data_IF_974095326218
#
_entry.id   IF_974095326218
#
_cell.length_a   1.000
_cell.length_b   1.000
_cell.length_c   1.000
_cell.angle_alpha   90.00
_cell.angle_beta   90.00
_cell.angle_gamma   90.00
#
_symmetry.space_group_name_H-M   'P 1'
#
loop_
_entity.id
_entity.type
_entity.pdbx_description
1 polymer ?
#
# COMPACT_ATOMS: atom_id res chain seq x y z
N UNK A 1 -11.23 28.27 -10.24
CA UNK A 1 -10.34 28.36 -9.06
C UNK A 1 -9.29 27.04 -9.51
N UNK A 2 -8.40 27.68 -8.81
CA UNK A 2 -7.05 26.08 -9.09
C UNK A 2 -7.90 24.98 -7.89
N UNK A 3 -7.80 23.69 -8.52
CA UNK A 3 -8.29 22.82 -7.83
C UNK A 3 -7.21 22.54 -6.39
N UNK A 4 -7.60 22.58 -5.23
CA UNK A 4 -7.02 22.61 -3.83
C UNK A 4 -6.94 20.61 -3.71
N UNK A 5 -5.87 20.41 -3.39
CA UNK A 5 -5.41 18.92 -2.73
C UNK A 5 -4.23 18.82 -2.08
N UNK A 6 -5.23 17.94 -1.39
CA UNK A 6 -4.58 17.58 -0.07
C UNK A 6 -3.46 16.19 0.07
N UNK A 7 -2.35 15.89 0.52
CA UNK A 7 -1.72 14.82 0.71
C UNK A 7 -1.41 14.51 1.88
N UNK A 8 -2.21 13.17 2.85
CA UNK A 8 -1.77 12.74 3.95
C UNK A 8 -0.57 12.01 3.93
N UNK A 9 0.08 11.97 4.94
CA UNK A 9 1.41 11.75 5.02
C UNK A 9 3.06 12.09 5.05
N UNK A 10 3.99 11.63 4.77
CA UNK A 10 5.49 12.03 4.92
C UNK A 10 6.24 11.38 4.31
N UNK A 11 6.13 10.20 3.48
CA UNK A 11 6.81 9.18 3.12
C UNK A 11 7.07 9.09 1.40
N UNK A 12 8.13 8.32 1.05
CA UNK A 12 8.97 8.34 -0.60
C UNK A 12 6.87 8.07 -1.25
N UNK A 13 6.06 7.57 -0.79
CA UNK A 13 5.06 6.97 -1.52
C UNK A 13 4.33 8.80 -1.42
N UNK A 14 3.93 9.14 -0.56
CA UNK A 14 3.57 10.56 -0.93
C UNK A 14 4.49 11.84 -1.63
N UNK A 15 5.52 11.32 -1.40
CA UNK A 15 6.18 12.53 -2.32
C UNK A 15 5.64 12.19 -4.01
N UNK A 16 5.79 10.24 -3.86
CA UNK A 16 5.56 10.19 -5.21
C UNK A 16 4.78 10.63 -5.94
N UNK A 17 3.35 11.08 -4.96
CA UNK A 17 1.85 11.33 -5.32
C UNK A 17 1.87 12.63 -5.29
N UNK A 18 2.78 13.31 -4.31
CA UNK A 18 2.45 15.20 -4.73
C UNK A 18 3.33 15.31 -6.09
N UNK A 19 4.62 14.37 -6.29
CA UNK A 19 5.58 14.85 -7.46
C UNK A 19 4.31 14.53 -8.70
N UNK A 20 3.71 13.09 -8.83
CA UNK A 20 2.83 13.06 -10.04
C UNK A 20 1.82 14.09 -9.92
N UNK A 21 0.69 14.56 -9.16
CA UNK A 21 0.20 15.17 -8.92
C UNK A 21 0.74 16.88 -9.68
N UNK A 22 1.97 17.20 -9.46
CA UNK A 22 2.40 18.72 -9.99
C UNK A 22 2.35 18.25 -11.01
N UNK A 23 3.42 17.15 -11.44
CA UNK A 23 3.11 17.12 -13.16
C UNK A 23 1.68 17.22 -14.06
N UNK A 24 0.97 16.77 -13.79
CA UNK A 24 -0.34 16.94 -14.09
C UNK A 24 -0.89 17.77 -14.05
N UNK A 25 -0.70 19.08 -12.78
CA UNK A 25 -1.24 20.52 -13.34
C UNK A 25 -0.79 21.04 -14.55
N UNK A 26 1.12 20.76 -14.65
CA UNK A 26 1.36 21.55 -16.22
C UNK A 26 1.04 20.89 -17.47
N UNK A 27 0.07 20.05 -17.62
CA UNK A 27 -0.63 19.51 -18.70
C UNK A 27 -1.87 19.80 -18.58
N UNK A 28 -2.77 19.93 -17.64
CA UNK A 28 -4.13 20.04 -17.17
C UNK A 28 -4.57 21.56 -16.22
N UNK A 29 -5.46 21.27 -15.42
CA UNK A 29 -5.45 22.54 -14.96
C UNK A 29 -4.73 23.14 -13.23
N UNK A 30 -4.58 24.17 -12.97
CA UNK A 30 -3.73 24.58 -12.27
C UNK A 30 -4.36 24.33 -10.92
N UNK A 31 -3.54 24.02 -9.90
CA UNK A 31 -4.03 23.12 -8.74
C UNK A 31 -3.03 23.73 -7.28
N UNK A 32 -3.20 24.22 -6.26
CA UNK A 32 -3.07 23.96 -4.98
C UNK A 32 -2.57 22.66 -4.20
N UNK A 33 -1.13 22.57 -3.90
CA UNK A 33 -0.61 21.36 -3.42
C UNK A 33 -0.61 21.57 -2.03
N UNK A 34 -1.00 20.80 -1.17
CA UNK A 34 -0.44 20.54 0.58
C UNK A 34 -0.36 19.21 1.23
N UNK A 35 0.27 19.23 1.74
CA UNK A 35 1.22 17.97 2.16
C UNK A 35 0.93 17.80 3.84
N UNK A 36 0.46 17.12 4.89
CA UNK A 36 -0.17 16.81 5.81
C UNK A 36 0.72 15.33 7.12
N UNK A 37 1.65 15.54 7.53
CA UNK A 37 2.63 16.68 7.59
C UNK A 37 3.46 16.79 6.76
N UNK A 38 3.93 16.40 5.74
CA UNK A 38 4.84 16.33 4.38
C UNK A 38 6.65 16.04 5.14
N UNK A 39 7.59 16.00 4.53
CA UNK A 39 8.75 15.98 4.70
C UNK A 39 9.86 17.23 3.85
N UNK A 40 10.88 17.39 3.94
CA UNK A 40 11.20 18.68 3.13
C UNK A 40 11.93 18.23 1.47
N UNK A 41 11.62 17.37 1.35
CA UNK A 41 11.84 16.75 -0.06
C UNK A 41 10.32 17.42 -0.73
N UNK A 42 9.14 16.66 -0.12
CA UNK A 42 7.82 17.56 -0.49
C UNK A 42 7.27 18.64 -0.73
N UNK A 43 8.18 19.77 0.49
CA UNK A 43 7.96 20.81 1.00
C UNK A 43 8.95 22.11 -0.33
N UNK A 44 9.33 21.48 -1.71
CA UNK A 44 9.71 21.56 -2.81
C UNK A 44 8.71 22.22 -3.80
N UNK A 45 7.82 21.36 -3.32
CA UNK A 45 6.54 20.45 -4.80
C UNK A 45 5.11 21.38 -3.46
N UNK A 46 5.16 21.29 -2.54
CA UNK A 46 3.80 21.14 -2.42
C UNK A 46 4.05 22.21 -0.69
N UNK A 47 3.30 22.69 -0.50
CA UNK A 47 3.18 23.19 1.08
C UNK A 47 2.79 22.61 2.21
N UNK A 48 3.76 22.53 2.99
CA UNK A 48 3.22 21.47 4.15
C UNK A 48 3.02 21.77 5.40
N UNK A 49 1.94 21.61 5.94
CA UNK A 49 1.09 21.81 7.13
C UNK A 49 1.22 21.15 7.72
N UNK A 50 1.94 21.23 9.45
CA UNK A 50 1.25 20.41 10.37
C UNK A 50 0.50 20.38 11.32
N UNK A 51 -0.33 18.95 11.48
CA UNK A 51 -1.58 18.78 12.53
C UNK A 51 -1.04 19.27 13.93
N UNK A 52 -2.27 19.74 14.45
CA UNK A 52 -2.25 19.98 15.85
C UNK A 52 -2.19 18.57 16.75
N UNK A 53 -1.92 17.87 16.96
CA UNK A 53 -1.69 16.45 17.48
C UNK A 53 -1.78 15.32 16.61
N UNK A 54 -1.35 14.05 17.00
CA UNK A 54 -1.41 12.81 16.63
C UNK A 54 -2.53 12.01 16.36
N UNK A 55 -3.08 11.76 15.50
CA UNK A 55 -4.18 10.68 14.73
C UNK A 55 -4.96 11.54 13.72
N UNK A 56 -5.85 10.09 13.34
CA UNK A 56 -6.75 10.92 12.21
C UNK A 56 -7.75 12.08 12.27
N UNK A 57 -8.04 12.43 13.77
CA UNK A 57 -9.00 13.41 14.20
C UNK A 57 -7.94 14.97 13.78
N UNK A 58 -6.82 14.38 14.04
CA UNK A 58 -6.14 16.07 14.32
C UNK A 58 -5.58 16.53 12.55
N UNK A 59 -5.10 15.22 11.90
CA UNK A 59 -5.26 14.94 10.23
C UNK A 59 -6.28 15.90 9.76
N UNK A 60 -7.63 15.42 9.87
CA UNK A 60 -8.94 15.52 9.48
C UNK A 60 -8.94 17.08 9.71
N UNK A 61 -8.74 17.64 11.22
CA UNK A 61 -9.35 19.00 11.59
C UNK A 61 -8.18 19.92 10.09
N UNK A 62 -6.73 19.52 10.53
CA UNK A 62 -5.68 20.45 9.12
C UNK A 62 -6.05 20.14 7.92
N UNK A 63 -6.83 19.25 7.47
CA UNK A 63 -7.23 19.32 6.11
C UNK A 63 -8.03 19.83 6.04
N UNK A 64 -9.11 19.97 6.60
CA UNK A 64 -10.57 20.41 6.69
C UNK A 64 -10.45 22.08 6.58
N UNK A 65 -9.46 22.39 7.47
CA UNK A 65 -9.19 24.08 7.56
C UNK A 65 -8.66 24.48 6.23
N UNK A 66 -7.80 23.34 5.16
CA UNK A 66 -7.75 23.90 3.94
C UNK A 66 -8.80 24.27 2.96
N UNK A 67 -10.06 23.62 3.06
CA UNK A 67 -10.78 23.33 2.54
C UNK A 67 -10.24 23.02 0.79
N UNK A 68 -10.42 21.48 1.34
CA UNK A 68 -9.79 20.66 0.09
C UNK A 68 -10.67 20.61 -0.96
N UNK A 69 -10.84 20.51 -2.58
CA UNK A 69 -11.81 19.93 -3.03
C UNK A 69 -11.74 18.29 -3.22
N UNK A 70 -10.03 17.67 -2.89
CA UNK A 70 -9.94 16.44 -2.68
C UNK A 70 -8.75 16.26 -1.44
N UNK A 71 -8.72 15.02 -0.99
CA UNK A 71 -7.31 14.38 0.38
C UNK A 71 -7.54 13.05 -0.37
N UNK A 72 -6.11 13.06 -0.86
CA UNK A 72 -5.58 11.61 -1.01
C UNK A 72 -4.83 11.26 0.49
N UNK A 73 -4.90 9.80 0.72
CA UNK A 73 -4.18 9.30 2.01
C UNK A 73 -3.52 8.48 1.46
N UNK A 74 -2.35 8.71 1.98
CA UNK A 74 -0.63 7.57 1.81
C UNK A 74 -1.07 6.89 2.79
N UNK A 75 -0.67 6.54 3.95
CA UNK A 75 -0.42 5.64 5.10
C UNK A 75 -2.17 4.89 5.50
N UNK A 76 -1.64 3.61 6.13
CA UNK A 76 -2.62 2.77 6.33
C UNK A 76 -2.98 2.92 7.79
N UNK A 77 -2.73 3.54 8.43
CA UNK A 77 -2.98 4.31 10.08
C UNK A 77 -4.00 4.90 9.93
N UNK A 78 -4.31 6.38 9.24
CA UNK A 78 -4.88 7.46 9.76
C UNK A 78 -6.08 6.82 8.86
N UNK A 79 -6.27 5.98 7.85
CA UNK A 79 -7.33 5.02 7.38
C UNK A 79 -7.83 4.15 8.37
N UNK A 80 -7.46 3.33 8.62
CA UNK A 80 -7.90 2.57 9.93
C UNK A 80 -8.37 2.84 11.13
N UNK A 81 -8.00 4.31 11.56
CA UNK A 81 -8.41 5.66 12.75
C UNK A 81 -9.73 6.13 12.06
N UNK A 82 -10.05 6.11 10.43
CA UNK A 82 -11.02 6.19 10.44
C UNK A 82 -11.12 7.78 9.27
N UNK A 83 -9.99 8.46 9.55
CA UNK A 83 -9.92 9.45 8.66
C UNK A 83 -10.52 9.72 7.28
N UNK A 84 -10.91 8.74 6.84
CA UNK A 84 -11.57 9.39 5.12
C UNK A 84 -13.40 9.36 5.86
N UNK A 85 -13.65 8.28 7.07
CA UNK A 85 -14.67 8.74 7.61
C UNK A 85 -14.95 9.83 8.24
N UNK A 86 -14.56 11.13 8.84
CA UNK A 86 -14.29 12.22 9.56
C UNK A 86 -14.36 12.88 8.42
N UNK A 87 -13.56 13.14 7.22
CA UNK A 87 -13.65 14.00 6.04
C UNK A 87 -15.22 13.62 5.16
N UNK A 88 -15.49 12.47 4.75
CA UNK A 88 -16.77 12.09 4.56
C UNK A 88 -17.70 13.24 5.40
N UNK A 89 -17.93 12.71 6.76
CA UNK A 89 -18.74 13.50 7.59
C UNK A 89 -19.05 15.39 7.18
N UNK A 90 -17.96 15.88 6.71
CA UNK A 90 -17.72 16.97 6.00
C UNK A 90 -18.29 17.12 4.65
N UNK A 91 -18.76 16.27 3.81
CA UNK A 91 -18.45 15.77 2.54
C UNK A 91 -17.76 16.55 1.47
N UNK A 92 -16.00 16.18 1.86
CA UNK A 92 -14.77 16.38 1.62
C UNK A 92 -14.63 14.74 0.80
N UNK A 93 -14.56 15.27 -0.72
CA UNK A 93 -14.06 14.20 -0.95
C UNK A 93 -12.69 13.30 -0.22
N UNK A 94 -12.72 11.87 -0.42
CA UNK A 94 -11.44 11.35 0.12
C UNK A 94 -11.03 10.01 -0.84
N UNK A 95 -9.62 10.09 -1.53
CA UNK A 95 -9.30 8.78 -2.21
C UNK A 95 -8.74 8.42 -0.85
N UNK A 96 -9.59 7.36 -0.48
CA UNK A 96 -8.92 6.39 0.81
C UNK A 96 -10.07 5.70 1.30
N UNK A 97 -9.99 4.58 1.90
CA UNK A 97 -11.22 3.97 1.97
C UNK A 97 -11.88 4.09 3.66
N UNK A 98 -13.06 3.90 3.75
CA UNK A 98 -13.50 3.58 5.70
C UNK A 98 -12.48 3.06 6.16
N UNK A 99 -12.77 3.48 7.68
CA UNK A 99 -12.37 2.54 8.65
C UNK A 99 -12.34 1.20 8.21
N UNK A 100 -13.65 0.52 8.17
CA UNK A 100 -14.66 -0.46 8.53
C UNK A 100 -14.07 -1.21 6.99
N UNK A 101 -13.63 -0.16 5.73
CA UNK A 101 -13.12 -1.12 4.65
C UNK A 101 -11.50 -1.09 4.43
N UNK A 102 -10.82 -0.12 5.73
CA UNK A 102 -9.43 -0.60 5.92
C UNK A 102 -8.80 -1.82 6.84
N UNK A 103 -9.98 -2.51 6.99
CA UNK A 103 -9.99 -3.63 8.05
C UNK A 103 -8.99 -4.70 6.92
N UNK A 104 -9.53 -4.92 5.77
CA UNK A 104 -8.60 -5.47 4.92
C UNK A 104 -7.50 -5.44 4.96
N UNK A 105 -6.27 -4.45 5.23
CA UNK A 105 -5.17 -4.28 5.49
C UNK A 105 -5.16 -4.08 7.43
N UNK A 106 -5.68 -3.69 8.06
CA UNK A 106 -5.69 -4.00 9.76
C UNK A 106 -5.64 -4.99 10.32
N UNK A 107 -6.42 -5.80 9.43
CA UNK A 107 -6.72 -7.41 10.05
C UNK A 107 -6.81 -8.48 8.79
N UNK A 108 -5.47 -9.17 9.27
CA UNK A 108 -5.25 -10.17 8.26
C UNK A 108 -6.42 -10.94 8.85
N UNK A 109 -7.19 -11.34 9.62
CA UNK A 109 -7.98 -12.12 9.80
C UNK A 109 -9.15 -11.75 9.31
N UNK A 110 -9.78 -10.67 9.54
CA UNK A 110 -10.27 -10.33 8.45
C UNK A 110 -10.47 -9.93 6.86
N UNK A 111 -9.51 -10.10 6.44
CA UNK A 111 -8.97 -10.55 4.96
C UNK A 111 -9.43 -11.81 4.78
N UNK A 112 -8.64 -12.59 5.92
CA UNK A 112 -8.91 -14.17 5.25
C UNK A 112 -10.42 -14.46 5.33
N UNK A 113 -11.47 -13.87 5.72
CA UNK A 113 -13.20 -13.98 5.51
C UNK A 113 -13.46 -13.33 4.48
N UNK A 114 -12.66 -12.48 4.04
CA UNK A 114 -13.04 -11.62 2.42
C UNK A 114 -13.11 -12.90 1.73
N UNK A 115 -11.92 -12.82 1.56
CA UNK A 115 -11.26 -13.82 0.40
C UNK A 115 -11.88 -15.28 0.54
N UNK A 116 -12.44 -15.98 1.65
CA UNK A 116 -13.21 -17.08 1.69
C UNK A 116 -14.63 -16.61 1.11
N UNK A 117 -15.13 -15.77 1.43
CA UNK A 117 -16.65 -15.20 1.03
C UNK A 117 -16.75 -15.05 -0.40
N UNK A 118 -15.33 -14.08 -0.95
CA UNK A 118 -15.59 -13.85 -2.58
C UNK A 118 -14.36 -15.12 -3.29
N UNK A 119 -14.61 -16.18 -2.70
CA UNK A 119 -13.37 -17.65 -3.26
C UNK A 119 -12.77 -17.28 -4.09
N UNK A 120 -11.77 -16.29 -3.43
CA UNK A 120 -10.37 -16.17 -3.93
C UNK A 120 -9.37 -16.43 -3.14
N UNK A 121 -8.32 -17.48 -4.01
CA UNK A 121 -7.42 -18.38 -3.62
C UNK A 121 -6.29 -17.69 -3.21
N UNK A 122 -5.81 -17.71 -1.28
CA UNK A 122 -5.13 -17.33 -0.55
C UNK A 122 -4.46 -18.53 -0.04
N UNK A 123 -3.43 -18.41 1.11
CA UNK A 123 -2.89 -19.14 1.83
C UNK A 123 -3.63 -19.81 2.82
N UNK A 124 -3.76 -20.94 2.87
CA UNK A 124 -4.52 -21.65 4.03
C UNK A 124 -4.15 -21.22 5.62
N UNK A 125 -5.22 -21.07 6.41
CA UNK A 125 -4.67 -20.07 7.24
C UNK A 125 -5.11 -20.59 9.07
N UNK A 126 -4.67 -20.44 9.75
CA UNK A 126 -5.16 -20.84 11.41
C UNK A 126 -5.33 -19.64 12.30
N UNK A 127 -6.40 -18.69 12.76
CA UNK A 127 -6.24 -18.17 14.01
C UNK A 127 -6.43 -18.40 14.99
N UNK A 128 -5.59 -17.32 16.07
CA UNK A 128 -5.61 -18.07 17.19
C UNK A 128 -5.61 -16.63 18.31
N UNK A 129 -6.43 -16.82 19.32
CA UNK A 129 -6.90 -15.91 20.43
C UNK A 129 -6.21 -16.07 21.66
N UNK A 130 -5.29 -17.37 21.49
CA UNK A 130 -4.31 -17.98 22.81
C UNK A 130 -3.64 -18.45 22.05
N UNK A 131 -2.38 -17.75 23.24
CA UNK A 131 -1.47 -17.86 22.44
C UNK A 131 -0.57 -19.47 23.08
N UNK A 132 -1.25 -20.70 23.81
CA UNK A 132 -0.90 -21.90 24.36
C UNK A 132 -1.31 -22.61 22.87
N UNK A 133 -2.82 -21.86 22.26
CA UNK A 133 -3.36 -23.04 20.92
C UNK A 133 -2.38 -22.80 19.56
N UNK A 134 -1.99 -21.55 19.31
CA UNK A 134 -1.23 -20.70 18.47
C UNK A 134 0.15 -21.93 18.26
N UNK A 135 0.66 -22.31 19.74
CA UNK A 135 2.06 -22.83 20.40
C UNK A 135 1.88 -24.29 19.64
N UNK A 136 0.96 -24.53 19.86
CA UNK A 136 0.15 -26.27 19.94
C UNK A 136 0.20 -26.48 18.29
N UNK A 137 -0.80 -25.62 17.46
CA UNK A 137 -0.71 -25.56 16.22
C UNK A 137 1.03 -25.75 15.45
N UNK A 138 1.67 -24.52 15.85
CA UNK A 138 3.27 -24.38 15.41
C UNK A 138 3.85 -25.63 15.75
N UNK A 139 3.95 -26.08 16.51
CA UNK A 139 4.53 -27.88 16.36
C UNK A 139 3.85 -28.64 15.77
N UNK A 140 3.18 -28.30 15.04
CA UNK A 140 2.36 -29.42 13.97
C UNK A 140 3.21 -29.19 12.33
N UNK A 141 3.42 -27.95 12.36
CA UNK A 141 4.32 -27.53 11.26
C UNK A 141 5.20 -27.80 10.86
N UNK A 142 5.78 -29.30 10.44
CA UNK A 142 6.66 -29.80 9.71
C UNK A 142 7.92 -29.51 8.63
N UNK A 143 6.53 -28.88 7.88
CA UNK A 143 6.85 -28.02 6.23
C UNK A 143 7.25 -27.21 6.52
N UNK A 144 7.18 -26.33 7.70
CA UNK A 144 7.43 -25.10 7.51
C UNK A 144 6.30 -23.96 7.77
N UNK A 145 5.81 -22.83 7.88
CA UNK A 145 4.61 -21.97 8.06
C UNK A 145 4.99 -20.46 7.73
N UNK A 146 4.26 -19.55 8.11
CA UNK A 146 4.30 -18.28 8.16
C UNK A 146 3.41 -17.55 9.11
N UNK A 147 4.25 -17.11 10.69
CA UNK A 147 3.53 -17.09 11.44
C UNK A 147 3.55 -15.27 11.40
N UNK A 148 1.82 -14.84 11.43
CA UNK A 148 1.69 -13.60 11.46
C UNK A 148 0.58 -12.59 12.37
N UNK A 149 1.37 -11.56 12.84
CA UNK A 149 0.66 -10.78 13.86
C UNK A 149 -0.65 -9.90 13.35
N UNK A 150 -1.88 -10.82 13.99
CA UNK A 150 -3.20 -9.86 12.86
C UNK A 150 -3.32 -8.25 14.00
N UNK A 151 -3.08 -7.29 12.74
CA UNK A 151 -3.01 -5.60 13.11
C UNK A 151 -2.33 -5.56 12.31
N UNK A 152 -2.20 -3.89 12.10
CA UNK A 152 -0.87 -3.14 11.56
C UNK A 152 0.17 -3.21 11.96
N UNK A 153 1.79 -3.90 11.87
CA UNK A 153 2.87 -4.41 12.14
C UNK A 153 3.63 -4.07 11.65
N UNK A 154 3.50 -2.97 10.11
CA UNK A 154 4.45 -1.76 9.37
C UNK A 154 5.57 -3.45 8.35
N UNK A 155 4.94 -4.36 8.50
CA UNK A 155 6.12 -5.50 8.11
C UNK A 155 6.81 -6.35 9.36
N UNK A 156 6.32 -5.90 10.29
CA UNK A 156 7.57 -6.11 11.30
C UNK A 156 6.99 -7.42 11.87
N UNK A 157 5.66 -7.62 11.43
CA UNK A 157 4.79 -8.94 12.55
C UNK A 157 4.41 -10.19 11.70
N UNK A 158 5.71 -10.38 10.63
CA UNK A 158 5.41 -11.66 9.96
C UNK A 158 6.76 -11.96 9.71
N UNK A 159 6.85 -13.41 10.06
CA UNK A 159 8.26 -14.57 9.96
C UNK A 159 7.96 -15.78 9.42
N UNK A 160 8.87 -15.98 8.34
CA UNK A 160 8.99 -17.15 8.20
C UNK A 160 9.46 -18.05 8.68
N UNK A 161 8.84 -19.20 8.85
CA UNK A 161 9.70 -20.31 9.27
C UNK A 161 9.98 -21.86 8.64
N UNK A 162 11.16 -22.06 8.59
CA UNK A 162 11.15 -23.28 7.87
C UNK A 162 10.73 -24.80 9.11
N UNK A 163 10.51 -24.66 9.57
CA UNK A 163 10.28 -26.03 10.55
C UNK A 163 9.70 -25.57 12.10
N UNK A 164 8.98 -26.54 12.49
CA UNK A 164 8.18 -26.15 13.57
C UNK A 164 8.83 -25.58 14.76
N UNK A 165 10.16 -25.84 15.32
CA UNK A 165 10.59 -24.96 16.39
C UNK A 165 11.09 -23.77 16.03
N UNK A 166 11.13 -22.90 14.53
CA UNK A 166 11.20 -21.61 14.48
C UNK A 166 9.78 -21.22 14.34
N UNK A 167 8.72 -21.89 14.22
CA UNK A 167 7.38 -21.64 14.29
C UNK A 167 6.99 -21.26 15.47
N UNK A 168 7.31 -21.97 16.67
CA UNK A 168 7.08 -22.19 17.78
C UNK A 168 7.62 -20.53 18.25
N UNK A 169 9.29 -20.49 18.29
CA UNK A 169 9.86 -19.25 18.45
C UNK A 169 9.50 -18.14 17.96
N UNK A 170 8.70 -17.99 16.88
CA UNK A 170 8.03 -16.82 16.20
C UNK A 170 6.87 -16.57 16.95
N UNK A 171 5.94 -17.29 17.04
CA UNK A 171 4.70 -17.27 18.21
C UNK A 171 5.36 -16.97 19.41
N UNK A 172 6.22 -17.05 20.28
CA UNK A 172 6.50 -16.62 21.43
C UNK A 172 7.28 -14.71 21.21
N UNK A 173 8.04 -15.02 20.43
CA UNK A 173 8.33 -13.40 19.42
C UNK A 173 7.64 -12.73 19.46
N UNK A 174 6.41 -13.19 18.56
CA UNK A 174 5.66 -12.06 18.15
C UNK A 174 4.30 -11.43 19.20
N UNK A 175 4.32 -12.99 19.74
CA UNK A 175 2.72 -12.94 21.02
C UNK A 175 2.52 -11.65 21.97
N UNK A 176 1.45 -11.10 21.87
CA UNK A 176 1.30 -10.11 22.94
C UNK A 176 -0.15 -9.65 23.78
N UNK A 177 -0.26 -9.36 24.81
CA UNK A 177 -1.28 -9.88 25.55
C UNK A 177 -2.50 -9.26 24.82
N UNK A 178 -3.28 -9.60 24.25
CA UNK A 178 -4.75 -9.31 23.83
C UNK A 178 -4.36 -9.47 21.65
N UNK A 179 -3.11 -10.19 21.94
CA UNK A 179 -3.10 -10.30 20.46
C UNK A 179 -3.91 -11.27 19.60
N UNK A 180 -3.89 -11.56 18.65
CA UNK A 180 -4.57 -12.61 17.69
C UNK A 180 -3.46 -12.70 16.66
N UNK A 181 -2.77 -14.21 16.22
CA UNK A 181 -2.27 -14.18 15.24
C UNK A 181 -2.38 -15.42 14.20
N UNK A 182 -2.23 -15.45 13.10
CA UNK A 182 -2.38 -16.06 11.91
C UNK A 182 -1.19 -16.97 11.58
N UNK A 183 -1.54 -18.59 11.73
CA UNK A 183 -0.04 -19.07 11.47
C UNK A 183 -0.94 -19.89 9.64
N UNK A 184 0.04 -19.38 8.50
CA UNK A 184 -0.58 -19.91 7.59
C UNK A 184 0.56 -20.84 6.42
N UNK A 185 0.15 -21.28 5.66
CA UNK A 185 0.85 -22.76 4.93
C UNK A 185 2.13 -21.54 4.21
N UNK A 186 3.20 -21.84 3.96
CA UNK A 186 4.39 -21.24 3.27
C UNK A 186 4.30 -21.54 2.06
N UNK A 187 3.95 -20.28 1.23
CA UNK A 187 3.88 -20.35 -0.18
C UNK A 187 5.47 -19.51 -0.82
N UNK A 188 5.15 -20.14 -1.84
CA UNK A 188 6.68 -20.72 -3.04
C UNK A 188 6.79 -20.29 -4.29
N UNK A 189 6.90 -19.36 -5.07
CA UNK A 189 7.09 -18.05 -6.31
C UNK A 189 7.51 -17.21 -5.84
N UNK A 190 7.60 -16.48 -7.05
CA UNK A 190 7.90 -15.08 -7.65
C UNK A 190 6.37 -13.73 -6.77
N UNK A 191 6.88 -13.16 -6.28
CA UNK A 191 5.94 -12.05 -5.56
C UNK A 191 5.53 -11.29 -7.08
N UNK A 192 3.99 -10.87 -6.68
CA UNK A 192 3.39 -9.92 -7.35
C UNK A 192 2.90 -8.48 -6.98
N UNK A 193 2.49 -7.75 -7.22
CA UNK A 193 1.83 -6.69 -6.25
C UNK A 193 1.23 -6.01 -7.72
N UNK A 194 -0.43 -6.41 -7.61
CA UNK A 194 -1.59 -5.91 -8.17
C UNK A 194 -2.49 -5.12 -7.57
N UNK A 195 -2.52 -3.82 -7.79
CA UNK A 195 -3.12 -2.68 -7.74
C UNK A 195 -4.14 -1.95 -8.21
N UNK A 196 -5.22 -1.49 -7.97
CA UNK A 196 -6.49 -1.16 -8.95
C UNK A 196 -7.17 -0.19 -7.67
N UNK A 197 -7.22 1.08 -8.69
CA UNK A 197 -8.54 1.88 -8.14
C UNK A 197 -9.85 1.62 -7.92
N UNK A 198 -10.44 1.89 -6.96
CA UNK A 198 -11.73 1.24 -6.84
C UNK A 198 -12.53 2.46 -6.14
N UNK A 199 -13.99 3.00 -6.66
CA UNK A 199 -14.79 3.88 -5.99
C UNK A 199 -16.14 3.57 -5.83
N UNK A 200 -15.97 2.00 -4.60
CA UNK A 200 -16.93 1.35 -4.59
C UNK A 200 -17.50 -0.06 -5.04
N UNK A 201 -17.59 0.33 -6.53
CA UNK A 201 -18.12 -0.46 -7.56
C UNK A 201 -17.12 -0.99 -8.96
N UNK A 202 -16.55 0.29 -9.34
CA UNK A 202 -15.75 0.09 -10.71
C UNK A 202 -14.43 -0.21 -9.92
N UNK A 203 -13.86 -0.85 -10.89
CA UNK A 203 -11.61 -0.94 -10.66
C UNK A 203 -11.29 -0.57 -11.78
N UNK A 204 -10.53 -0.11 -11.93
CA UNK A 204 -8.83 0.30 -12.87
C UNK A 204 -8.01 -0.22 -12.49
N UNK A 205 -7.69 -1.06 -13.07
CA UNK A 205 -6.31 -1.72 -12.70
C UNK A 205 -4.43 -1.19 -13.06
N UNK A 206 -3.80 -0.61 -12.33
CA UNK A 206 -2.86 0.07 -12.18
C UNK A 206 -1.63 -0.69 -13.33
N UNK A 207 -0.86 -0.56 -13.76
CA UNK A 207 0.41 -1.55 -14.41
C UNK A 207 0.96 -2.15 -12.74
N UNK A 208 1.42 -3.58 -13.06
CA UNK A 208 1.71 -4.24 -12.09
C UNK A 208 2.98 -3.81 -11.70
N UNK A 209 3.78 -3.93 -10.58
CA UNK A 209 5.02 -3.66 -9.28
C UNK A 209 5.69 -5.55 -9.03
N UNK A 210 6.57 -5.45 -8.77
CA UNK A 210 7.07 -6.42 -8.14
C UNK A 210 8.33 -5.00 -7.23
N UNK A 211 7.90 -5.65 -5.91
CA UNK A 211 8.58 -5.22 -4.95
C UNK A 211 10.29 -6.29 -4.36
N UNK A 212 11.41 -5.35 -4.18
CA UNK A 212 12.23 -6.19 -3.63
C UNK A 212 12.32 -6.30 -1.66
N UNK A 213 11.70 -7.04 -1.14
CA UNK A 213 11.40 -6.80 0.25
C UNK A 213 13.28 -7.22 1.25
N UNK A 214 13.77 -7.88 0.67
CA UNK A 214 15.32 -8.40 0.81
C UNK A 214 16.03 -7.62 0.80
N UNK A 215 17.24 -7.24 2.52
CA UNK A 215 17.88 -6.06 2.53
C UNK A 215 18.89 -6.53 1.15
N UNK A 216 19.36 -7.97 0.85
CA UNK A 216 20.81 -8.06 0.08
C UNK A 216 20.51 -8.63 -0.90
N UNK A 217 21.29 -8.53 -1.75
CA UNK A 217 21.57 -9.17 -2.87
C UNK A 217 20.89 -10.31 -3.41
N UNK A 218 20.70 -11.09 -3.94
CA UNK A 218 20.34 -12.40 -4.52
C UNK A 218 19.25 -12.87 -3.15
N UNK A 219 18.36 -11.88 -2.96
CA UNK A 219 16.92 -12.13 -2.37
C UNK A 219 17.01 -12.74 -0.88
N UNK A 220 18.33 -12.15 -0.31
CA UNK A 220 18.65 -12.77 1.26
C UNK A 220 18.49 -11.52 2.25
N UNK A 221 19.19 -11.58 3.48
CA UNK A 221 18.75 -11.08 4.77
C UNK A 221 17.56 -10.85 5.01
N UNK A 222 17.34 -9.96 5.99
CA UNK A 222 16.13 -9.62 6.49
C UNK A 222 15.37 -9.01 5.80
N UNK A 223 13.98 -9.25 5.76
CA UNK A 223 12.65 -8.37 5.38
C UNK A 223 13.21 -7.02 5.54
N UNK A 224 12.96 -6.16 4.65
CA UNK A 224 12.11 -4.75 4.83
C UNK A 224 10.66 -4.51 4.69
N UNK A 225 10.58 -2.83 4.19
CA UNK A 225 9.50 -1.95 3.80
C UNK A 225 9.78 -2.35 2.53
N UNK A 226 10.58 -2.46 1.45
CA UNK A 226 10.73 -2.55 0.70
C UNK A 226 12.07 -1.79 0.20
N UNK A 227 13.27 -2.47 -0.54
CA UNK A 227 14.30 -2.05 -1.06
C UNK A 227 14.09 -1.66 -2.46
N UNK A 228 13.21 -1.55 -3.21
CA UNK A 228 13.07 -1.10 -4.93
C UNK A 228 11.49 -1.80 -5.55
N UNK A 229 11.04 -1.17 -6.26
CA UNK A 229 10.52 -1.89 -7.11
C UNK A 229 10.46 -1.92 -8.53
N UNK A 230 10.02 -2.77 -8.94
CA UNK A 230 10.29 -2.40 -10.78
C UNK A 230 8.65 -2.44 -11.39
N UNK A 231 8.34 -1.40 -12.63
CA UNK A 231 6.89 -1.78 -12.90
C UNK A 231 7.02 -1.27 -14.63
N UNK A 232 6.51 -1.89 -15.66
CA UNK A 232 5.88 -3.43 -15.02
C UNK A 232 7.10 -4.46 -15.06
N UNK A 233 7.04 -6.01 -14.11
CA UNK A 233 8.31 -6.52 -14.45
C UNK A 233 7.53 -7.52 -15.75
N UNK A 234 8.71 -8.39 -16.01
CA UNK A 234 8.49 -8.56 -17.45
C UNK A 234 7.71 -9.91 -17.83
N UNK A 235 8.01 -10.64 -16.79
CA UNK A 235 6.88 -12.02 -16.49
C UNK A 235 5.06 -11.60 -16.16
N UNK A 236 4.70 -9.86 -15.89
CA UNK A 236 3.61 -10.08 -15.65
C UNK A 236 2.57 -9.14 -16.82
N UNK A 237 2.11 -9.81 -17.93
CA UNK A 237 1.86 -9.36 -19.45
C UNK A 237 0.45 -8.86 -19.02
N UNK A 238 -0.26 -7.74 -20.03
CA UNK A 238 -1.55 -7.49 -19.60
C UNK A 238 -2.63 -8.17 -19.31
N UNK A 239 -2.74 -9.83 -20.00
CA UNK A 239 -3.59 -10.54 -19.58
C UNK A 239 -3.62 -11.24 -18.05
N UNK A 240 -2.21 -11.28 -17.82
CA UNK A 240 -2.30 -11.81 -16.46
C UNK A 240 -2.85 -10.60 -15.44
N UNK A 241 -2.65 -9.22 -15.49
CA UNK A 241 -2.92 -8.35 -15.37
C UNK A 241 -4.60 -8.00 -14.92
N UNK A 242 -5.25 -8.38 -16.28
CA UNK A 242 -6.45 -8.23 -16.38
C UNK A 242 -7.47 -9.55 -16.12
N UNK A 243 -6.98 -10.69 -15.77
CA UNK A 243 -6.96 -11.99 -14.95
C UNK A 243 -7.30 -11.87 -13.70
N UNK A 244 -6.36 -11.26 -13.03
CA UNK A 244 -5.89 -11.18 -11.59
C UNK A 244 -7.23 -10.10 -10.87
N UNK A 245 -6.85 -9.13 -11.88
CA UNK A 245 -8.33 -7.99 -11.80
C UNK A 245 -9.44 -8.75 -11.52
N UNK A 246 -9.93 -9.63 -12.37
CA UNK A 246 -11.51 -10.08 -12.47
C UNK A 246 -11.12 -11.94 -11.35
N UNK A 247 -10.32 -12.03 -11.08
CA UNK A 247 -10.46 -13.12 -9.97
C UNK A 247 -9.81 -12.83 -8.92
N UNK A 248 -9.30 -11.80 -8.67
CA UNK A 248 -8.74 -11.11 -7.17
C UNK A 248 -9.62 -10.22 -6.64
N UNK A 249 -9.12 -8.98 -7.17
CA UNK A 249 -9.32 -7.75 -6.85
C UNK A 249 -10.95 -7.51 -6.92
N UNK A 250 -12.03 -7.97 -7.79
CA UNK A 250 -13.25 -7.53 -8.24
C UNK A 250 -13.93 -8.37 -7.36
N UNK A 251 -13.86 -9.64 -7.31
CA UNK A 251 -14.73 -10.28 -6.48
C UNK A 251 -14.25 -10.29 -4.61
N UNK A 252 -12.80 -9.77 -4.39
CA UNK A 252 -12.72 -9.19 -2.91
C UNK A 252 -13.82 -7.25 -3.06
N UNK A 253 -13.59 -6.77 -3.90
CA UNK A 253 -14.24 -5.38 -3.80
C UNK A 253 -15.69 -5.70 -3.68
N UNK A 254 -16.35 -6.69 -4.55
CA UNK A 254 -17.58 -6.97 -4.37
C UNK A 254 -18.19 -7.32 -2.78
N UNK A 255 -17.03 -8.38 -1.95
CA UNK A 255 -17.43 -9.02 -0.86
C UNK A 255 -17.45 -7.58 0.22
N UNK A 256 -16.42 -7.23 0.10
CA UNK A 256 -16.65 -5.80 0.91
C UNK A 256 -18.02 -5.31 1.04
N UNK A 257 -18.63 -4.38 -0.43
CA UNK A 257 -19.74 -3.78 -0.54
C UNK A 257 -20.93 -5.13 -0.71
N UNK A 258 -21.07 -5.69 -0.40
CA UNK A 258 -21.85 -6.84 0.53
C UNK A 258 -22.30 -7.08 1.35
N UNK A 259 -20.70 -6.80 2.45
CA UNK A 259 -20.72 -6.44 3.91
C UNK A 259 -21.29 -5.10 4.42
N UNK A 260 -21.55 -4.10 3.33
CA UNK A 260 -21.78 -2.93 3.62
C UNK A 260 -20.59 -2.18 3.60
N UNK A 261 -19.56 -2.30 3.42
CA UNK A 261 -17.97 -1.25 3.40
C UNK A 261 -17.64 -1.35 1.91
N UNK A 262 -18.11 -0.80 0.84
CA UNK A 262 -17.79 -0.68 -0.25
C UNK A 262 -16.41 0.05 0.34
N UNK A 263 -15.02 -0.50 -0.88
CA UNK A 263 -13.71 0.13 -0.83
C UNK A 263 -14.00 1.18 -1.47
N UNK A 264 -13.36 2.65 -1.23
CA UNK A 264 -12.64 3.52 -1.95
C UNK A 264 -11.19 3.41 -1.96
N UNK A 265 -10.68 4.36 -3.59
CA UNK A 265 -9.10 4.40 -3.38
C UNK A 265 -8.23 3.39 -3.32
N UNK A 266 -7.39 2.99 -3.64
CA UNK A 266 -6.08 1.96 -4.07
C UNK A 266 -6.47 0.74 -3.37
N UNK A 267 -6.89 -0.49 -3.64
CA UNK A 267 -7.09 -2.07 -3.59
C UNK A 267 -5.96 -2.30 -4.41
N UNK A 268 -4.72 -2.60 -3.33
CA UNK A 268 -3.87 -3.78 -3.26
C UNK A 268 -3.56 -5.33 -3.01
N UNK A 269 -3.38 -5.88 -3.83
CA UNK A 269 -3.27 -7.39 -3.34
C UNK A 269 -1.98 -7.81 -3.87
N UNK A 270 -0.77 -8.13 -2.74
CA UNK A 270 0.27 -8.45 -2.60
C UNK A 270 -0.23 -10.80 -3.23
N UNK A 271 0.41 -11.00 -4.09
CA UNK A 271 0.26 -12.42 -4.51
C UNK A 271 1.84 -13.15 -4.83
N UNK A 272 1.35 -14.10 -4.52
CA UNK A 272 2.37 -15.54 -4.96
C UNK A 272 2.11 -15.83 -5.83
N UNK A 273 2.88 -15.83 -6.64
CA UNK A 273 2.58 -16.91 -8.14
C UNK A 273 3.13 -18.12 -8.29
N UNK A 274 1.91 -19.30 -7.58
CA UNK A 274 3.18 -20.32 -7.28
C UNK A 274 2.63 -21.25 -8.77
N UNK A 275 2.93 -22.46 -8.35
CA UNK A 275 2.80 -23.69 -9.32
C UNK A 275 1.55 -23.90 -9.32
N UNK A 276 0.77 -23.93 -8.48
CA UNK A 276 -0.57 -24.15 -8.13
C UNK A 276 -1.60 -23.42 -8.67
N UNK A 277 -0.75 -21.73 -9.43
CA UNK A 277 -1.55 -20.66 -9.19
C UNK A 277 -1.68 -19.35 -8.59
N UNK A 278 -2.15 -18.20 -9.02
CA UNK A 278 -2.00 -17.02 -7.62
C UNK A 278 -3.00 -17.24 -6.41
N UNK A 279 -1.72 -16.83 -5.40
CA UNK A 279 -2.66 -17.30 -4.37
C UNK A 279 -2.18 -15.67 -3.62
N UNK A 280 -3.37 -14.78 -2.86
CA UNK A 280 -3.22 -13.74 -2.10
C UNK A 280 -1.95 -14.08 -0.59
N UNK A 281 -1.36 -13.18 -0.98
CA UNK A 281 -0.33 -13.00 0.61
C UNK A 281 -1.28 -12.17 1.66
N UNK A 282 -1.33 -11.01 0.77
CA UNK A 282 -1.80 -9.92 1.64
C UNK A 282 -2.91 -8.88 0.90
N UNK A 283 -3.29 -8.23 1.75
CA UNK A 283 -4.21 -6.50 1.40
C UNK A 283 -3.17 -5.38 1.89
N UNK A 284 -3.42 -4.36 1.10
CA UNK A 284 -2.88 -3.27 1.46
C UNK A 284 -4.40 -2.23 0.98
N UNK A 285 -4.54 -1.72 1.81
CA UNK A 285 -5.52 -0.28 1.59
C UNK A 285 -5.36 1.00 0.97
N UNK A 286 -4.03 0.48 0.27
CA UNK A 286 -3.61 2.39 -0.31
C UNK A 286 -2.56 1.50 -1.27
N UNK A 287 -1.71 2.83 -1.74
CA UNK A 287 -0.64 2.83 -2.88
C UNK A 287 0.63 1.34 -1.98
N UNK A 288 1.08 0.67 -2.90
CA UNK A 288 2.20 0.37 -2.05
C UNK A 288 3.40 1.49 -1.67
N UNK A 289 4.11 0.93 -1.01
CA UNK A 289 5.74 1.82 -0.86
C UNK A 289 6.39 0.98 -1.19
N UNK A 290 7.68 0.51 -1.95
CA UNK A 290 7.80 1.27 -3.35
C UNK A 290 7.46 1.15 -4.28
N UNK A 291 6.34 0.50 -4.74
CA UNK A 291 5.54 0.27 -5.84
C UNK A 291 4.94 1.77 -6.26
N UNK A 292 4.47 2.38 -5.43
CA UNK A 292 3.78 3.68 -5.98
C UNK A 292 4.71 4.74 -6.69
N UNK A 293 6.21 4.74 -6.48
CA UNK A 293 7.17 5.47 -7.01
C UNK A 293 7.29 5.11 -8.36
N UNK A 294 7.46 3.60 -8.76
CA UNK A 294 7.62 3.49 -9.87
C UNK A 294 6.27 3.38 -10.78
N UNK A 295 5.11 2.84 -10.42
CA UNK A 295 3.63 3.00 -11.06
C UNK A 295 3.18 4.49 -11.74
N UNK A 296 3.53 5.91 -10.81
CA UNK A 296 2.95 6.75 -10.44
C UNK A 296 4.30 7.76 -11.75
N UNK A 297 5.73 7.23 -11.96
CA UNK A 297 6.58 8.14 -12.50
C UNK A 297 6.04 7.53 -14.18
N UNK A 298 5.49 6.21 -14.40
CA UNK A 298 4.75 6.42 -16.02
C UNK A 298 3.46 6.66 -15.91
N UNK A 299 2.98 6.77 -15.24
CA UNK A 299 1.72 7.69 -15.38
C UNK A 299 1.97 8.83 -16.43
N UNK A 300 1.20 9.14 -17.25
CA UNK A 300 0.93 10.24 -18.36
C UNK A 300 -0.31 10.92 -18.73
N UNK A 301 -1.36 10.59 -17.80
CA UNK A 301 -2.69 11.24 -17.42
C UNK A 301 -2.72 11.95 -15.82
N UNK A 302 -3.04 13.01 -16.30
CA UNK A 302 -3.05 13.70 -15.18
C UNK A 302 -3.69 13.09 -14.15
N UNK A 303 -3.33 12.26 -12.69
CA UNK A 303 -3.80 11.47 -11.83
C UNK A 303 -4.93 12.49 -11.24
N UNK A 304 -4.95 13.55 -11.04
CA UNK A 304 -6.03 14.41 -10.07
C UNK A 304 -7.48 13.90 -10.22
N UNK A 305 -7.96 13.97 -11.94
CA UNK A 305 -9.43 13.56 -12.38
C UNK A 305 -9.37 11.88 -11.69
N UNK A 306 -8.71 11.26 -11.82
CA UNK A 306 -8.71 9.89 -11.55
C UNK A 306 -9.03 9.67 -9.85
N UNK A 307 -8.18 10.52 -9.28
CA UNK A 307 -8.59 9.89 -8.30
C UNK A 307 -9.77 10.85 -7.29
N UNK A 308 -9.97 11.89 -8.22
CA UNK A 308 -11.19 12.40 -7.60
C UNK A 308 -12.35 11.70 -8.27
N UNK A 309 -12.36 11.10 -9.60
CA UNK A 309 -13.45 9.96 -9.91
C UNK A 309 -13.35 8.87 -8.69
N UNK A 310 -12.75 8.29 -8.71
CA UNK A 310 -12.27 7.17 -7.17
C UNK A 310 -13.57 7.85 -6.38
N UNK A 311 -13.30 9.01 -5.58
CA UNK A 311 -13.62 9.56 -4.36
C UNK A 311 -14.71 9.62 -4.48
N UNK A 312 -15.52 9.93 -5.56
CA UNK A 312 -17.22 10.64 -5.83
C UNK A 312 -18.02 9.65 -6.30
N UNK A 313 -17.30 8.26 -6.81
CA UNK A 313 -17.96 7.24 -7.69
C UNK A 313 -18.03 6.79 -8.94
N UNK A 314 -17.54 7.62 -9.51
CA UNK A 314 -17.59 7.82 -10.93
C UNK A 314 -16.29 7.48 -11.65
N UNK A 315 -15.50 6.79 -11.36
CA UNK A 315 -14.73 5.75 -12.05
C UNK A 315 -14.98 5.09 -13.37
N UNK A 316 -15.90 4.44 -13.62
CA UNK A 316 -16.10 4.13 -14.81
C UNK A 316 -15.89 4.98 -15.88
N UNK A 317 -15.58 3.97 -17.11
CA UNK A 317 -15.10 4.82 -18.04
C UNK A 317 -13.72 5.09 -18.27
N UNK A 318 -13.28 5.85 -17.32
CA UNK A 318 -12.03 6.39 -17.19
C UNK A 318 -10.96 5.35 -17.58
N UNK A 319 -9.63 6.22 -18.38
CA UNK A 319 -8.89 5.69 -18.84
C UNK A 319 -7.91 6.02 -19.22
N UNK A 320 -6.77 5.73 -17.76
CA UNK A 320 -5.27 6.38 -17.84
C UNK A 320 -4.73 6.27 -18.64
N UNK A 321 -3.16 6.97 -19.19
CA UNK A 321 -2.62 6.55 -20.19
C UNK A 321 -1.40 6.92 -19.83
N UNK A 322 -0.04 5.38 -19.99
CA UNK A 322 0.71 5.15 -19.33
C UNK A 322 1.76 5.14 -20.30
N UNK A 323 3.15 5.41 -19.54
CA UNK A 323 4.32 5.19 -20.61
C UNK A 323 4.83 3.58 -20.82
N UNK A 324 5.01 3.47 -21.84
CA UNK A 324 5.96 1.88 -22.42
C UNK A 324 6.32 1.10 -21.42
N UNK A 325 7.67 2.22 -21.31
CA UNK A 325 8.63 2.03 -20.55
C UNK A 325 8.87 1.21 -19.30
N UNK A 326 9.68 0.40 -19.20
CA UNK A 326 9.72 0.24 -17.62
C UNK A 326 10.62 1.60 -16.72
N UNK A 327 10.02 1.33 -15.02
CA UNK A 327 10.75 2.18 -14.60
C UNK A 327 10.89 1.48 -13.46
N UNK A 328 11.96 2.01 -12.88
CA UNK A 328 12.17 1.02 -11.40
C UNK A 328 12.50 2.55 -10.45
N UNK A 329 12.44 1.89 -9.05
CA UNK A 329 12.13 2.87 -7.45
C UNK A 329 13.71 1.67 -6.87
N UNK A 330 14.48 2.94 -6.65
CA UNK A 330 15.49 1.84 -6.25
C UNK A 330 15.34 3.23 -4.08
N UNK A 331 15.35 2.06 -3.49
CA UNK A 331 15.81 2.44 -2.02
C UNK A 331 16.87 2.98 -1.43
N UNK A 332 17.47 4.04 -1.40
CA UNK A 332 18.57 4.31 -0.60
C UNK A 332 18.49 4.52 1.16
N UNK A 333 18.71 3.17 2.03
CA UNK A 333 18.49 3.14 2.98
C UNK A 333 20.01 3.85 4.11
N UNK A 334 19.84 4.09 5.08
CA UNK A 334 19.98 4.77 5.78
C UNK A 334 21.49 3.40 6.58
N UNK A 335 22.43 3.35 7.00
CA UNK A 335 23.35 2.34 7.52
C UNK A 335 22.12 1.78 9.08
N UNK A 336 22.31 0.61 9.12
CA UNK A 336 20.94 -0.09 10.33
C UNK A 336 20.15 -0.19 10.18
N UNK A 337 20.00 -0.18 8.86
CA UNK A 337 18.06 -0.50 8.05
C UNK A 337 18.09 -1.72 8.12
N UNK A 338 17.28 -2.77 8.10
CA UNK A 338 15.91 -2.39 8.38
C UNK A 338 15.98 -2.31 10.41
N UNK A 339 17.10 -2.58 11.08
CA UNK A 339 16.75 -1.89 12.89
C UNK A 339 16.74 -0.95 12.81
N UNK A 340 17.67 -0.30 13.79
CA UNK A 340 18.01 0.90 14.03
C UNK A 340 18.79 2.00 12.75
N UNK A 341 17.82 2.65 12.31
CA UNK A 341 19.05 3.47 11.20
C UNK A 341 19.67 4.41 11.93
N UNK A 342 20.79 4.66 11.33
CA UNK A 342 21.49 5.83 11.73
C UNK A 342 20.75 7.57 11.23
N UNK A 343 20.95 8.09 12.17
CA UNK A 343 19.90 9.40 11.90
C UNK A 343 21.31 10.54 10.57
N UNK A 344 20.82 11.98 10.85
CA UNK A 344 21.19 13.03 10.13
C UNK A 344 22.43 12.30 9.41
N UNK A 345 22.18 11.43 8.73
CA UNK A 345 23.44 11.40 7.71
C UNK A 345 23.11 12.29 6.28
N UNK A 346 23.90 13.27 5.69
CA UNK A 346 23.77 13.65 4.62
C UNK A 346 23.67 12.96 3.22
N UNK A 347 22.33 13.22 3.00
CA UNK A 347 22.15 13.14 1.00
C UNK A 347 23.09 14.19 0.42
N UNK A 348 24.32 13.66 -0.55
CA UNK A 348 24.64 14.59 -1.44
C UNK A 348 24.41 14.48 -2.78
N UNK A 349 24.61 15.26 -3.56
CA UNK A 349 24.56 14.59 -5.57
C UNK A 349 23.31 14.65 -5.97
N UNK A 350 22.40 15.05 -5.23
CA UNK A 350 20.64 15.22 -5.53
C UNK A 350 20.60 16.23 -6.72
N UNK A 351 20.94 17.26 -6.62
CA UNK A 351 21.00 18.56 -7.57
C UNK A 351 21.75 17.94 -9.13
N UNK A 352 22.94 17.69 -8.83
CA UNK A 352 23.72 17.23 -9.81
C UNK A 352 22.83 15.86 -10.43
N UNK A 353 22.27 14.62 -9.73
CA UNK A 353 21.83 13.82 -10.65
C UNK A 353 20.24 14.28 -11.27
N UNK A 354 19.38 15.20 -10.97
CA UNK A 354 18.41 16.11 -11.34
C UNK A 354 19.36 16.20 -12.44
N UNK A 355 19.85 17.14 -12.67
CA UNK A 355 20.20 18.35 -13.91
C UNK A 355 20.79 17.14 -15.16
N UNK A 356 21.55 16.13 -14.58
CA UNK A 356 21.99 15.02 -15.65
C UNK A 356 20.52 13.87 -16.01
N UNK A 357 19.58 13.74 -15.86
CA UNK A 357 18.52 12.74 -15.69
C UNK A 357 17.31 13.47 -16.23
N UNK A 358 16.92 14.46 -15.60
CA UNK A 358 16.28 15.36 -16.12
C UNK A 358 14.52 14.82 -15.40
N UNK A 359 13.75 14.63 -16.43
CA UNK A 359 12.04 14.23 -15.68
C UNK A 359 12.09 12.57 -15.65
N UNK A 360 13.02 11.94 -16.25
CA UNK A 360 13.10 10.13 -16.16
C UNK A 360 13.58 10.18 -14.83
N UNK A 361 14.05 10.82 -13.95
CA UNK A 361 13.83 10.59 -13.07
C UNK A 361 13.47 11.27 -11.29
N UNK A 362 12.81 10.65 -10.45
CA UNK A 362 12.01 11.48 -9.56
C UNK A 362 13.28 10.80 -8.49
N UNK A 363 13.43 11.99 -7.21
CA UNK A 363 14.47 11.75 -6.03
C UNK A 363 13.68 12.57 -5.27
#
# INVERSE_FOLDING_TARGET
>A
MAAKVVVIGSGAREHALVRSLAQGAVAGEPRELICIPGNPGIAREARCVQPQGPGAAALAEAALAERPDLVVVGPEVPLAEGLADLLAAQRVPCFGPSAKAARIEASKGFAKEILREAGVPAAEAALFDHRDAAVEHARTQRGGCVVKLDGLAGGKGVVVCDDAAQAVAAVDELWRPGARMLIEERLEGPELSIIALCDGESLIALPPARDHKRLLDGDRGPNTGGMGAVSPPSDAPPALVESLLETVLRPTARALAQRGTPFVGALYAGMMMTPRGPRVLEFNCRLGDPEAQAILLRLRSDPLPLFLAAAQGRLAGQRPVWDSRTSVAVVLAAHGYPGTPRALDEIRGLEALREAEGDDLWI
#
